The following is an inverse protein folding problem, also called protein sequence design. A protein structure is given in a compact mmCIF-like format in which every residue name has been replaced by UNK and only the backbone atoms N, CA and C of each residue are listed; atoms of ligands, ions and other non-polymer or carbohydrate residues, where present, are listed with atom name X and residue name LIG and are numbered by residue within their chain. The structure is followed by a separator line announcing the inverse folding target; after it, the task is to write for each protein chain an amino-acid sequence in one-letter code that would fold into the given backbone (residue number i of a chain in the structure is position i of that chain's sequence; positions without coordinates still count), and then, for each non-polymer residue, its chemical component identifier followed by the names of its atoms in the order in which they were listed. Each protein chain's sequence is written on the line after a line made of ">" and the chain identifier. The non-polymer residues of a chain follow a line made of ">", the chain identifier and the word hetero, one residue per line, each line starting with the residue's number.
data_IF_320774821613
#
_entry.id   IF_320774821613
#
_cell.length_a   1.000
_cell.length_b   1.000
_cell.length_c   1.000
_cell.angle_alpha   90.00
_cell.angle_beta   90.00
_cell.angle_gamma   90.00
#
_symmetry.space_group_name_H-M   'P 1'
#
loop_
_entity.id
_entity.type
_entity.pdbx_description
1 polymer ?
#
# COMPACT_ATOMS: atom_id res chain seq x y z
N UNK A 1 -19.27 -12.87 11.65
CA UNK A 1 -17.48 -12.87 11.91
C UNK A 1 -17.65 -12.08 10.46
N UNK A 2 -17.35 -10.60 10.50
CA UNK A 2 -16.93 -9.58 9.72
C UNK A 2 -15.82 -9.50 9.11
N UNK A 3 -16.40 -10.16 7.86
CA UNK A 3 -14.53 -10.30 7.10
C UNK A 3 -13.93 -8.44 6.62
N UNK A 4 -13.13 -8.13 7.24
CA UNK A 4 -12.95 -6.68 7.52
C UNK A 4 -12.24 -6.69 6.00
N UNK A 5 -13.54 -6.01 4.94
CA UNK A 5 -13.07 -5.49 3.78
C UNK A 5 -12.26 -4.78 3.74
N UNK A 6 -11.30 -4.73 3.20
CA UNK A 6 -10.14 -4.27 2.96
C UNK A 6 -10.60 -3.03 1.99
N UNK A 7 -10.79 -2.15 2.49
CA UNK A 7 -11.56 -0.94 1.65
C UNK A 7 -10.74 -0.62 0.33
N UNK A 8 -10.79 -1.45 -0.89
CA UNK A 8 -10.30 -1.57 -1.99
C UNK A 8 -9.61 0.02 -2.44
N UNK A 9 -10.45 0.94 -2.07
CA UNK A 9 -9.88 2.49 -2.66
C UNK A 9 -9.17 3.14 -1.21
N UNK A 10 -8.90 2.66 -0.43
CA UNK A 10 -7.76 2.97 0.24
C UNK A 10 -6.32 2.81 0.14
N UNK A 11 -6.33 1.70 -0.70
CA UNK A 11 -4.87 1.10 -0.90
C UNK A 11 -3.45 2.01 -0.91
N UNK A 12 -3.54 3.05 -1.81
CA UNK A 12 -2.46 4.35 -1.65
C UNK A 12 -2.81 5.12 -0.64
N UNK A 13 -3.40 5.70 -0.05
CA UNK A 13 -3.25 6.21 0.57
C UNK A 13 -2.95 5.84 2.13
N UNK A 14 -3.41 4.46 2.16
CA UNK A 14 -2.66 3.66 3.41
C UNK A 14 -1.50 3.85 3.64
N UNK A 15 -0.87 3.21 2.23
CA UNK A 15 0.84 3.25 1.90
C UNK A 15 1.36 4.48 2.26
N UNK A 16 0.80 5.53 1.82
CA UNK A 16 1.96 6.82 2.38
C UNK A 16 1.50 7.15 3.44
N UNK A 17 0.78 6.56 4.40
CA UNK A 17 0.59 7.13 5.44
C UNK A 17 1.29 6.27 6.32
N UNK A 18 1.35 4.93 6.37
CA UNK A 18 2.56 3.74 6.82
C UNK A 18 3.99 4.54 6.19
N UNK A 19 4.55 4.94 4.82
CA UNK A 19 5.56 5.92 4.58
C UNK A 19 5.97 7.03 5.62
N UNK A 20 4.68 7.88 5.99
CA UNK A 20 4.36 8.74 7.14
C UNK A 20 5.05 7.77 8.21
N UNK A 21 3.95 7.21 8.71
CA UNK A 21 4.10 6.97 10.37
C UNK A 21 5.61 6.08 10.26
N UNK A 22 6.39 5.80 9.50
CA UNK A 22 7.42 5.09 9.39
C UNK A 22 8.59 5.80 9.27
N UNK A 23 8.27 7.11 8.43
CA UNK A 23 9.37 7.70 8.61
C UNK A 23 9.64 8.65 9.51
N UNK A 24 8.44 8.63 10.32
CA UNK A 24 7.93 9.80 11.71
C UNK A 24 9.02 8.97 13.00
N UNK A 25 8.88 7.13 12.87
CA UNK A 25 9.41 6.42 13.71
C UNK A 25 10.85 6.60 13.46
N UNK A 26 11.10 6.56 12.42
CA UNK A 26 12.79 7.32 12.25
C UNK A 26 13.73 7.90 12.55
N UNK A 27 13.33 8.92 12.63
CA UNK A 27 12.86 10.53 12.73
C UNK A 27 12.78 10.67 14.70
N UNK A 28 12.21 9.82 14.91
CA UNK A 28 12.19 9.58 16.72
C UNK A 28 12.96 8.77 16.99
N UNK A 29 13.80 8.27 16.68
CA UNK A 29 14.71 7.02 16.99
C UNK A 29 14.79 5.68 17.38
N UNK A 30 13.56 5.61 16.38
CA UNK A 30 12.86 3.91 17.02
C UNK A 30 13.71 2.80 16.32
N UNK A 31 13.93 1.71 17.12
CA UNK A 31 14.71 0.94 16.79
C UNK A 31 14.49 -0.25 16.01
N UNK A 32 13.26 -0.50 15.91
CA UNK A 32 12.92 -1.01 14.92
C UNK A 32 12.20 -0.35 13.75
N UNK A 33 12.00 0.30 13.60
CA UNK A 33 12.02 1.21 12.15
C UNK A 33 13.39 1.28 11.65
N UNK A 34 14.47 1.44 12.41
CA UNK A 34 16.05 1.49 12.31
C UNK A 34 16.17 0.23 11.55
N UNK A 35 15.93 -1.00 12.71
CA UNK A 35 16.14 -2.04 11.98
C UNK A 35 15.61 -2.77 10.96
N UNK A 36 14.64 -2.14 10.23
CA UNK A 36 13.90 -2.53 9.35
C UNK A 36 14.10 -1.43 8.54
N UNK A 37 14.97 -0.29 8.19
CA UNK A 37 15.64 0.28 7.27
C UNK A 37 17.01 -0.60 7.04
N UNK A 38 17.57 -0.77 7.88
CA UNK A 38 19.14 -1.76 7.55
C UNK A 38 18.80 -3.02 7.15
N UNK A 39 17.58 -3.96 7.10
CA UNK A 39 17.76 -4.99 6.89
C UNK A 39 17.76 -5.07 5.16
N UNK A 40 17.03 -3.80 4.44
CA UNK A 40 16.98 -3.33 3.11
C UNK A 40 18.36 -3.00 2.62
N UNK A 41 18.68 -1.72 3.52
CA UNK A 41 19.84 -1.05 3.10
C UNK A 41 21.06 -0.93 4.22
N UNK A 42 21.88 -1.78 3.90
CA UNK A 42 22.63 -1.84 5.31
C UNK A 42 24.07 -0.55 5.59
N UNK A 43 24.08 0.59 4.19
CA UNK A 43 24.58 1.55 4.17
C UNK A 43 23.89 2.45 4.60
N UNK A 44 22.57 2.46 5.03
CA UNK A 44 22.02 3.30 5.62
C UNK A 44 22.10 4.03 7.03
N UNK A 45 23.22 3.17 7.32
CA UNK A 45 23.42 3.22 9.18
C UNK A 45 24.22 4.61 8.80
N UNK A 46 24.99 4.91 8.14
CA UNK A 46 25.93 5.87 7.73
C UNK A 46 25.25 7.42 7.22
N UNK A 47 24.12 7.29 6.72
CA UNK A 47 22.91 7.96 5.66
C UNK A 47 21.76 8.82 7.06
N UNK A 48 21.45 10.01 6.16
CA UNK A 48 20.19 10.46 7.16
C UNK A 48 19.07 9.96 6.60
N UNK A 49 17.49 9.30 7.84
CA UNK A 49 16.90 8.36 7.11
C UNK A 49 16.13 9.40 5.62
N UNK A 50 16.07 9.05 4.41
CA UNK A 50 14.89 10.00 3.70
C UNK A 50 13.76 9.39 3.36
N UNK A 51 12.77 10.41 2.97
CA UNK A 51 11.35 9.83 2.44
C UNK A 51 11.22 8.47 1.46
N UNK A 52 12.73 8.94 0.36
CA UNK A 52 12.99 7.50 -0.88
C UNK A 52 13.41 6.64 -0.18
N UNK A 53 14.15 6.59 1.11
CA UNK A 53 14.77 5.21 1.77
C UNK A 53 13.04 4.49 2.22
N UNK A 54 12.43 4.79 3.03
CA UNK A 54 11.66 4.56 3.71
C UNK A 54 10.19 3.94 2.42
N UNK A 55 10.51 4.95 1.20
CA UNK A 55 9.38 4.19 0.23
C UNK A 55 10.17 2.98 -0.51
N UNK A 56 11.26 3.06 -0.37
CA UNK A 56 11.75 1.62 -1.06
C UNK A 56 11.54 0.14 -0.26
N UNK A 57 11.55 0.45 1.16
CA UNK A 57 11.38 -0.68 2.33
C UNK A 57 9.89 -0.88 2.01
N UNK A 58 9.15 0.16 2.34
CA UNK A 58 7.90 -0.44 1.96
C UNK A 58 7.40 -0.61 0.86
N UNK A 59 8.17 -0.41 -0.43
CA UNK A 59 7.74 -1.16 -2.03
C UNK A 59 8.50 -2.61 -1.96
N UNK A 60 9.54 -2.66 -1.18
CA UNK A 60 9.86 -4.22 -0.91
C UNK A 60 9.34 -5.16 -0.03
N UNK A 61 8.62 -4.78 1.22
CA UNK A 61 7.92 -5.17 1.84
C UNK A 61 6.41 -6.00 1.00
N UNK A 62 5.58 -4.85 0.11
CA UNK A 62 5.27 -5.28 -0.58
C UNK A 62 5.43 -6.11 -2.07
N UNK A 63 6.60 -6.24 -2.39
CA UNK A 63 7.35 -6.95 -3.28
C UNK A 63 7.81 -6.37 -4.98
N UNK A 64 7.81 -5.19 -4.76
CA UNK A 64 7.74 -4.34 -5.33
C UNK A 64 9.39 -3.88 -5.35
N UNK A 65 10.07 -3.68 -6.64
CA UNK A 65 11.32 -3.39 -6.94
C UNK A 65 11.65 -1.73 -6.80
N UNK A 66 10.64 -1.11 -6.64
CA UNK A 66 10.94 0.31 -6.81
C UNK A 66 9.17 0.49 -6.40
N UNK A 67 8.74 2.26 -5.36
CA UNK A 67 8.06 2.76 -5.34
C UNK A 67 7.03 3.53 -6.49
N UNK A 68 8.04 3.75 -7.52
CA UNK A 68 6.95 3.57 -8.98
C UNK A 68 6.56 2.50 -9.46
N UNK A 69 6.90 1.57 -9.42
CA UNK A 69 5.94 0.21 -9.69
C UNK A 69 4.89 -0.17 -8.76
N UNK A 70 5.40 -0.08 -7.50
CA UNK A 70 3.98 -0.17 -6.82
C UNK A 70 2.81 0.88 -6.89
N UNK A 71 3.45 2.27 -7.05
CA UNK A 71 1.71 3.22 -7.76
C UNK A 71 1.19 2.86 -8.73
N UNK A 72 2.36 2.57 -9.51
CA UNK A 72 1.80 1.66 -10.92
C UNK A 72 0.53 0.91 -10.70
N UNK A 73 1.19 -0.50 -9.75
CA UNK A 73 0.43 -0.99 -9.57
C UNK A 73 -1.42 -0.88 -8.54
N UNK A 74 -0.96 -0.05 -8.27
CA UNK A 74 -2.01 0.64 -7.01
C UNK A 74 -3.08 1.45 -7.98
N UNK A 75 -2.58 2.35 -8.62
CA UNK A 75 -3.40 2.86 -9.79
C UNK A 75 -4.27 2.10 -10.55
N UNK A 76 -3.61 0.58 -11.04
CA UNK A 76 -4.40 -0.12 -11.98
C UNK A 76 -5.67 -0.97 -11.37
N UNK A 77 -5.08 -1.46 -9.94
CA UNK A 77 -5.70 -2.00 -9.04
C UNK A 77 -7.02 -1.07 -8.68
N UNK A 78 -7.02 0.03 -8.60
CA UNK A 78 -7.99 0.91 -8.23
C UNK A 78 -8.87 1.42 -9.56
N UNK A 79 -8.38 1.32 -10.81
CA UNK A 79 -9.33 1.53 -11.98
C UNK A 79 -10.06 -0.12 -12.40
N UNK A 80 -9.46 -0.77 -11.60
CA UNK A 80 -9.89 -2.27 -11.98
C UNK A 80 -11.08 -2.46 -11.14
N UNK A 81 -10.65 -2.55 -9.43
CA UNK A 81 -11.60 -2.56 -8.96
C UNK A 81 -13.09 -1.21 -9.16
N UNK A 82 -12.96 -0.52 -9.46
CA UNK A 82 -13.88 0.17 -10.19
C UNK A 82 -14.87 0.53 -11.17
N UNK A 83 -14.47 -1.34 -12.09
CA UNK A 83 -15.09 -1.26 -12.86
C UNK A 83 -15.68 -2.60 -12.09
N UNK A 84 -15.26 -3.33 -11.76
CA UNK A 84 -15.80 -4.59 -10.66
C UNK A 84 -16.61 -4.47 -10.16
N UNK A 85 -16.56 -2.86 -9.39
CA UNK A 85 -17.87 -2.62 -8.65
C UNK A 85 -19.06 -2.16 -9.37
N UNK A 86 -18.88 -1.38 -10.56
CA UNK A 86 -19.85 -1.13 -11.27
C UNK A 86 -20.55 -2.59 -11.76
N UNK A 87 -19.59 -3.37 -12.61
CA UNK A 87 -20.07 -4.86 -13.32
C UNK A 87 -20.90 -5.26 -11.43
N UNK A 88 -20.32 -5.86 -10.78
CA UNK A 88 -21.03 -6.42 -9.46
C UNK A 88 -22.74 -5.44 -9.35
N UNK A 89 -22.92 -4.42 -9.58
CA UNK A 89 -24.06 -3.11 -9.23
C UNK A 89 -25.19 -3.86 -10.62
N UNK A 90 -24.55 -3.95 -11.70
CA UNK A 90 -25.43 -4.38 -12.88
C UNK A 90 -25.64 -5.74 -12.84
N UNK A 91 -25.35 -6.73 -12.55
CA UNK A 91 -25.24 -8.28 -12.39
C UNK A 91 -26.48 -8.47 -11.39
N UNK A 92 -26.22 -7.91 -10.03
CA UNK A 92 -27.06 -7.86 -8.86
C UNK A 92 -28.71 -8.15 -9.12
N UNK A 93 -29.09 -6.63 -10.44
CA UNK A 93 -30.38 -6.89 -10.23
C UNK A 93 -31.30 -7.24 -11.84
N UNK A 94 -31.15 -8.75 -11.53
CA UNK A 94 -31.69 -9.75 -12.60
C UNK A 94 -31.80 -10.84 -12.19
N UNK A 95 -32.32 -10.99 -11.02
CA UNK A 95 -33.48 -12.47 -10.42
C UNK A 95 -34.49 -11.92 -10.30
N UNK A 96 -35.30 -11.71 -11.16
CA UNK A 96 -36.80 -12.92 -11.07
C UNK A 96 -37.72 -12.23 -12.09
N UNK A 97 -38.15 -13.36 -13.26
CA UNK A 97 -39.16 -12.95 -13.71
C UNK A 97 -39.76 -14.62 -14.41
N UNK A 98 -40.17 -14.99 -13.81
CA UNK A 98 -41.66 -15.75 -15.13
C UNK A 98 -42.78 -15.95 -14.29
N UNK A 99 -43.58 -15.70 -15.50
CA UNK A 99 -45.01 -15.89 -15.65
C UNK A 99 -45.92 -15.07 -14.92
#
# INVERSE_FOLDING_TARGET
>A
MEVPSFSLRSNLKDIEEQVRHMLDQVRRGDAMAFARWYSVDPEARTRQPRKADIQYVIAREHGFKSWQSLKGSLRENAATQSHSLRQRLETGSGVREPN
#
